data_IF_426311518420
#
_entry.id   IF_426311518420
#
_cell.length_a   1.000
_cell.length_b   1.000
_cell.length_c   1.000
_cell.angle_alpha   90.00
_cell.angle_beta   90.00
_cell.angle_gamma   90.00
#
_symmetry.space_group_name_H-M   'P 1'
#
loop_
_entity.id
_entity.type
_entity.pdbx_description
1 polymer ?
#
# COMPACT_ATOMS: atom_id res chain seq x y z
N UNK A 1 15.58 5.49 11.44
CA UNK A 1 15.10 6.98 11.19
C UNK A 1 14.74 7.49 10.10
N UNK A 2 15.53 6.93 9.09
CA UNK A 2 14.83 7.89 7.83
C UNK A 2 13.45 7.52 7.32
N UNK A 3 12.85 6.02 7.69
CA UNK A 3 11.56 5.28 7.42
C UNK A 3 10.84 5.73 8.11
N UNK A 4 10.86 6.69 9.58
CA UNK A 4 9.98 6.95 10.51
C UNK A 4 9.84 8.36 9.60
N UNK A 5 10.60 9.39 9.59
CA UNK A 5 10.39 10.62 9.01
C UNK A 5 9.75 10.23 7.71
N UNK A 6 10.05 9.66 7.24
CA UNK A 6 9.34 9.48 5.56
C UNK A 6 7.98 9.33 6.01
N UNK A 7 7.38 8.30 6.54
CA UNK A 7 5.94 7.41 7.18
C UNK A 7 5.16 8.56 7.89
N UNK A 8 5.78 9.52 9.07
CA UNK A 8 5.24 10.94 9.11
C UNK A 8 5.35 11.77 8.37
N UNK A 9 5.82 12.25 7.25
CA UNK A 9 5.16 12.80 5.98
C UNK A 9 4.23 12.51 5.47
N UNK A 10 4.48 11.04 4.80
CA UNK A 10 3.16 10.25 4.38
C UNK A 10 1.79 10.18 5.27
N UNK A 11 2.34 10.18 6.90
CA UNK A 11 0.64 10.67 7.09
C UNK A 11 0.23 12.31 7.42
N UNK A 12 1.40 13.39 7.09
CA UNK A 12 1.12 14.24 7.30
C UNK A 12 0.26 14.59 6.06
N UNK A 13 0.42 13.97 4.93
CA UNK A 13 0.42 14.20 3.59
C UNK A 13 -0.88 13.70 3.17
N UNK A 14 -1.43 12.39 3.96
CA UNK A 14 -2.26 12.30 3.86
C UNK A 14 -3.84 12.98 4.40
N UNK A 15 -3.39 13.20 5.54
CA UNK A 15 -4.52 14.24 6.79
C UNK A 15 -4.57 15.73 6.00
N UNK A 16 -3.39 16.38 5.82
CA UNK A 16 -3.80 17.31 4.32
C UNK A 16 -4.00 17.41 3.11
N UNK A 17 -4.26 16.51 2.87
CA UNK A 17 -4.56 15.90 1.38
C UNK A 17 -6.41 15.43 1.77
N UNK A 18 -6.62 15.09 2.72
CA UNK A 18 -7.71 14.13 2.92
C UNK A 18 -9.05 14.91 2.42
N UNK A 19 -9.66 15.75 2.37
CA UNK A 19 -10.63 16.16 1.53
C UNK A 19 -11.15 15.95 -0.13
N UNK A 20 -10.11 15.73 -1.00
CA UNK A 20 -10.47 14.59 -2.47
C UNK A 20 -10.12 13.81 -2.37
N UNK A 21 -9.80 12.70 -1.32
CA UNK A 21 -9.42 11.51 -1.34
C UNK A 21 -10.55 10.36 -1.24
N UNK A 22 -11.61 10.86 -0.71
CA UNK A 22 -12.52 10.15 -0.27
C UNK A 22 -12.04 8.60 0.74
N UNK A 23 -12.83 7.76 0.43
CA UNK A 23 -12.73 6.52 1.07
C UNK A 23 -11.09 6.09 0.77
N UNK A 24 -10.43 6.43 -0.16
CA UNK A 24 -9.19 6.16 -0.22
C UNK A 24 -7.93 6.28 0.90
N UNK A 25 -8.35 7.47 1.72
CA UNK A 25 -7.82 8.09 2.90
C UNK A 25 -7.71 6.90 4.09
N UNK A 26 -8.49 5.87 4.44
CA UNK A 26 -8.34 4.92 5.30
C UNK A 26 -7.52 3.93 4.63
N UNK A 27 -7.59 3.87 3.99
CA UNK A 27 -6.40 2.48 3.36
C UNK A 27 -4.79 3.04 3.00
N UNK A 28 -4.44 4.32 2.74
CA UNK A 28 -3.20 4.74 2.70
C UNK A 28 -3.14 5.48 4.37
N UNK A 29 -4.28 5.61 5.61
CA UNK A 29 -3.66 5.83 6.52
C UNK A 29 -3.31 4.59 7.51
N UNK A 30 -4.16 3.43 6.89
CA UNK A 30 -4.02 1.88 8.10
C UNK A 30 -2.66 1.33 7.15
N UNK A 31 -2.38 1.69 6.26
CA UNK A 31 -0.66 1.50 5.27
C UNK A 31 0.39 1.98 5.70
N UNK A 32 0.19 3.78 6.08
CA UNK A 32 1.33 3.87 7.02
C UNK A 32 0.86 3.89 8.52
N UNK A 33 0.30 3.57 8.61
CA UNK A 33 0.56 2.98 10.41
C UNK A 33 0.54 1.99 10.91
N UNK A 34 0.52 0.97 9.77
CA UNK A 34 1.33 -0.56 9.72
C UNK A 34 2.72 -0.47 9.15
N UNK A 35 3.09 0.75 8.58
CA UNK A 35 4.29 0.99 8.35
C UNK A 35 5.17 1.36 9.62
N UNK A 36 5.05 1.96 10.12
CA UNK A 36 5.27 3.04 11.40
C UNK A 36 5.43 1.57 12.59
N UNK A 37 4.59 0.91 12.75
CA UNK A 37 4.77 -0.43 13.52
C UNK A 37 5.73 -1.28 13.39
N UNK A 38 5.59 -1.67 11.67
CA UNK A 38 6.85 -2.49 11.53
C UNK A 38 8.10 -1.65 11.68
N UNK A 39 8.47 -0.43 11.46
CA UNK A 39 9.70 0.48 11.93
C UNK A 39 9.82 -0.29 13.08
N UNK A 40 9.27 0.50 14.28
CA UNK A 40 9.15 0.03 15.41
C UNK A 40 9.48 -1.43 15.94
N UNK A 41 8.96 -2.11 15.45
CA UNK A 41 9.37 -3.76 15.42
C UNK A 41 10.36 -4.07 15.12
N UNK A 42 11.14 -3.54 13.58
CA UNK A 42 12.47 -3.33 13.16
C UNK A 42 13.32 -3.13 14.11
N UNK A 43 12.94 -1.80 14.77
CA UNK A 43 14.56 -1.38 15.57
C UNK A 43 14.32 -1.92 16.94
N UNK A 44 13.47 -2.67 17.29
CA UNK A 44 12.79 -3.47 18.88
C UNK A 44 13.83 -4.80 18.46
N UNK A 45 13.66 -5.35 17.65
CA UNK A 45 14.13 -6.32 17.19
C UNK A 45 15.57 -6.86 16.45
N UNK A 46 15.79 -5.67 15.79
CA UNK A 46 17.25 -5.66 15.37
C UNK A 46 17.50 -7.07 15.06
N UNK A 47 16.71 -7.15 13.77
CA UNK A 47 16.50 -8.89 12.89
C UNK A 47 18.02 -8.96 11.99
N UNK A 48 18.74 -9.76 12.19
CA UNK A 48 19.89 -10.22 11.41
C UNK A 48 19.64 -11.42 10.70
N UNK A 49 19.25 -11.14 9.12
CA UNK A 49 18.99 -12.50 8.03
C UNK A 49 20.24 -13.01 7.90
N UNK A 50 20.68 -14.26 7.83
CA UNK A 50 21.57 -14.69 7.81
C UNK A 50 21.80 -16.37 6.80
N UNK A 51 21.93 -16.49 5.29
CA UNK A 51 21.74 -17.65 4.80
C UNK A 51 23.23 -18.35 4.82
N UNK A 52 22.57 -19.53 5.21
CA UNK A 52 23.77 -20.58 5.19
C UNK A 52 23.22 -21.97 4.25
N UNK A 53 24.35 -21.90 3.32
CA UNK A 53 23.33 -22.77 2.45
C UNK A 53 22.70 -22.67 1.69
N UNK A 54 21.30 -23.74 1.32
CA UNK A 54 20.03 -23.48 1.28
C UNK A 54 18.98 -23.42 2.41
N UNK A 55 19.27 -23.08 3.73
CA UNK A 55 18.66 -22.48 4.50
C UNK A 55 18.57 -20.74 4.64
N UNK A 56 17.71 -20.13 5.16
CA UNK A 56 17.48 -18.97 5.67
C UNK A 56 17.25 -18.48 6.87
N UNK A 57 17.59 -18.13 7.62
CA UNK A 57 18.05 -18.40 9.16
C UNK A 57 17.41 -16.25 9.69
N UNK A 58 16.37 -16.04 10.46
CA UNK A 58 16.62 -14.73 10.45
C UNK A 58 16.69 -14.46 12.06
N UNK A 59 17.41 -14.37 12.97
CA UNK A 59 18.15 -14.00 14.41
C UNK A 59 17.74 -12.30 14.96
N UNK A 60 17.06 -12.50 16.29
CA UNK A 60 16.65 -10.82 16.79
C UNK A 60 17.69 -10.83 17.72
N UNK A 61 18.36 -9.86 17.67
CA UNK A 61 19.70 -9.35 18.31
C UNK A 61 19.47 -7.92 19.23
N UNK A 62 18.37 -7.72 19.59
CA UNK A 62 17.90 -6.13 19.61
C UNK A 62 16.96 -6.32 21.08
N UNK A 63 16.77 -5.62 21.43
CA UNK A 63 16.20 -5.70 23.30
C UNK A 63 15.12 -6.60 23.69
N UNK A 64 14.89 -7.49 22.05
CA UNK A 64 13.85 -8.47 22.51
C UNK A 64 14.36 -9.71 21.96
N UNK A 65 15.25 -10.20 22.19
CA UNK A 65 15.34 -11.81 21.52
C UNK A 65 14.92 -12.57 22.08
N UNK A 66 13.46 -12.92 21.76
CA UNK A 66 12.83 -14.42 21.97
C UNK A 66 12.25 -14.67 20.61
N UNK A 67 12.19 -16.21 20.56
CA UNK A 67 11.19 -16.71 19.38
C UNK A 67 9.73 -15.95 18.84
N UNK A 68 9.20 -15.31 20.30
CA UNK A 68 7.92 -14.56 19.73
C UNK A 68 8.53 -13.09 19.06
N UNK A 69 9.42 -12.61 19.72
CA UNK A 69 9.98 -11.19 18.42
C UNK A 69 9.77 -11.63 17.39
N UNK A 70 11.02 -12.81 16.62
CA UNK A 70 10.88 -13.09 14.90
C UNK A 70 9.60 -13.25 14.58
N UNK A 71 8.72 -14.12 15.36
CA UNK A 71 8.02 -14.32 15.09
C UNK A 71 6.89 -12.92 14.53
N UNK A 72 6.56 -12.04 15.26
CA UNK A 72 5.86 -11.00 14.94
C UNK A 72 6.59 -10.11 13.85
N UNK A 73 8.07 -10.38 13.48
CA UNK A 73 8.57 -9.63 12.85
C UNK A 73 8.33 -10.47 11.51
N UNK A 74 8.02 -11.44 11.52
CA UNK A 74 7.50 -12.13 10.10
C UNK A 74 6.31 -12.09 9.73
N UNK A 75 5.43 -11.94 10.84
CA UNK A 75 3.63 -11.58 10.86
C UNK A 75 3.51 -10.38 9.93
N UNK A 76 4.19 -9.00 10.47
CA UNK A 76 4.24 -7.98 9.89
C UNK A 76 4.72 -7.57 9.11
N UNK A 77 5.82 -7.85 8.72
CA UNK A 77 6.40 -8.33 7.34
C UNK A 77 4.95 -8.47 6.09
N UNK A 78 4.47 -9.88 7.03
CA UNK A 78 3.65 -10.57 5.99
C UNK A 78 2.49 -9.72 5.59
N UNK A 79 1.89 -8.87 6.94
CA UNK A 79 0.71 -7.93 6.49
C UNK A 79 0.53 -7.12 5.65
N UNK A 80 1.80 -6.17 5.54
CA UNK A 80 2.04 -4.93 4.47
C UNK A 80 1.56 -5.59 3.41
N UNK A 81 1.82 -6.74 2.19
CA UNK A 81 1.27 -7.54 1.49
C UNK A 81 0.12 -7.81 0.95
N UNK A 82 -0.96 -8.04 2.25
CA UNK A 82 -1.99 -7.89 1.78
C UNK A 82 -2.81 -6.54 1.71
N UNK A 83 -2.09 -5.22 2.46
CA UNK A 83 -2.76 -4.13 2.89
C UNK A 83 -2.25 -3.63 1.32
N UNK A 84 -1.09 -3.82 0.31
CA UNK A 84 -0.52 -3.45 -0.42
C UNK A 84 -1.42 -3.86 -2.10
N UNK A 85 -1.99 -5.28 -1.67
CA UNK A 85 -2.80 -6.00 -2.67
C UNK A 85 -3.97 -5.04 -2.54
N UNK A 86 -4.48 -4.49 -1.50
CA UNK A 86 -5.98 -4.45 -1.23
C UNK A 86 -6.16 -2.74 -2.08
N UNK A 87 -4.97 -1.60 -1.93
CA UNK A 87 -4.64 -0.47 -2.48
C UNK A 87 -4.35 -0.51 -3.99
N UNK A 88 -3.82 -1.68 -4.63
CA UNK A 88 -3.86 -2.10 -5.83
C UNK A 88 -5.60 -2.58 -6.13
N UNK A 89 -6.40 -3.32 -5.65
CA UNK A 89 -7.80 -3.61 -5.93
C UNK A 89 -8.43 -2.66 -5.91
N UNK A 90 -8.06 -1.98 -4.97
CA UNK A 90 -9.05 -0.11 -4.93
C UNK A 90 -8.77 0.46 -6.02
N UNK A 91 -7.50 0.40 -6.49
CA UNK A 91 -7.13 1.38 -7.53
C UNK A 91 -7.72 0.69 -8.86
N UNK A 92 -7.75 -0.41 -8.83
CA UNK A 92 -8.09 -1.17 -10.17
C UNK A 92 -9.98 -0.89 -10.19
N UNK A 93 -10.57 -1.52 -8.65
CA UNK A 93 -11.79 -0.58 -9.11
C UNK A 93 -12.34 0.37 -9.61
N UNK A 94 -11.58 1.42 -9.02
CA UNK A 94 -11.63 3.10 -9.26
C UNK A 94 -11.28 3.43 -10.87
N UNK A 95 -10.61 2.96 -11.25
CA UNK A 95 -10.19 2.94 -13.03
C UNK A 95 -11.15 2.45 -13.61
N UNK A 96 -11.53 1.48 -13.26
CA UNK A 96 -12.57 0.42 -14.07
C UNK A 96 -14.19 0.82 -13.54
N UNK A 97 -14.64 1.49 -12.87
CA UNK A 97 -15.55 2.35 -12.75
C UNK A 97 -15.82 4.04 -13.38
N UNK A 98 -14.72 4.26 -12.89
CA UNK A 98 -14.57 5.84 -12.85
C UNK A 98 -13.61 5.82 -14.75
N UNK A 99 -14.19 5.34 -15.83
CA UNK A 99 -13.66 5.89 -17.13
C UNK A 99 -13.71 7.46 -16.82
N UNK A 100 -15.17 8.07 -17.10
CA UNK A 100 -15.04 9.27 -17.01
C UNK A 100 -13.95 10.65 -15.71
N UNK A 101 -13.56 9.80 -14.89
CA UNK A 101 -12.52 10.13 -13.82
C UNK A 101 -11.30 10.26 -14.78
N UNK A 102 -10.63 9.20 -14.93
CA UNK A 102 -9.61 8.64 -15.51
C UNK A 102 -9.32 10.05 -16.72
N UNK A 103 -9.64 10.89 -17.34
CA UNK A 103 -9.31 12.00 -17.98
C UNK A 103 -9.10 12.94 -17.26
N UNK A 104 -9.58 13.36 -15.47
CA UNK A 104 -9.20 13.80 -14.44
C UNK A 104 -7.72 13.65 -13.78
N UNK A 105 -7.58 12.35 -13.73
CA UNK A 105 -6.28 11.75 -12.77
C UNK A 105 -5.33 11.75 -14.27
N UNK A 106 -4.95 12.50 -15.22
CA UNK A 106 -4.02 12.23 -15.64
C UNK A 106 -2.56 11.30 -15.33
N UNK A 107 -2.37 10.04 -16.13
CA UNK A 107 -1.15 9.77 -15.78
C UNK A 107 -0.64 10.11 -17.62
N UNK A 108 0.66 10.28 -17.28
CA UNK A 108 1.23 10.45 -18.64
C UNK A 108 0.92 9.58 -19.83
N UNK A 109 1.15 10.46 -21.11
CA UNK A 109 0.62 9.71 -22.08
C UNK A 109 1.22 8.25 -22.23
N UNK A 110 2.20 7.88 -21.77
CA UNK A 110 2.98 6.77 -21.95
C UNK A 110 2.56 5.37 -21.02
N UNK A 111 1.64 6.20 -19.98
CA UNK A 111 0.63 5.07 -19.51
C UNK A 111 -0.20 4.22 -19.65
N UNK A 112 -0.81 5.68 -20.56
CA UNK A 112 -2.38 5.58 -21.18
C UNK A 112 -1.75 4.31 -22.57
N UNK A 113 -0.86 4.06 -23.04
CA UNK A 113 -0.34 3.85 -24.09
C UNK A 113 -0.11 1.73 -23.84
N UNK A 114 0.25 1.74 -22.31
CA UNK A 114 0.56 0.64 -21.96
C UNK A 114 -0.49 0.07 -21.66
N UNK A 115 -1.48 0.84 -21.08
CA UNK A 115 -2.71 0.35 -20.04
C UNK A 115 -4.33 -0.44 -21.46
N UNK A 116 -3.73 0.35 -22.73
CA UNK A 116 -4.96 0.19 -23.18
C UNK A 116 -5.06 -1.37 -23.73
N UNK A 117 -3.88 -2.34 -24.25
CA UNK A 117 -4.42 -3.10 -24.44
C UNK A 117 -4.81 -4.03 -22.93
N UNK A 118 -5.22 -3.63 -21.78
CA UNK A 118 -5.99 -4.34 -20.82
C UNK A 118 -7.17 -3.94 -20.92
N UNK A 119 -8.02 -2.96 -21.04
CA UNK A 119 -9.22 -2.31 -21.18
C UNK A 119 -10.53 -2.14 -22.47
N UNK A 120 -9.63 -3.07 -23.03
CA UNK A 120 -10.42 -2.93 -24.78
C UNK A 120 -11.22 -4.42 -24.31
N UNK A 121 -12.38 -4.37 -24.40
CA UNK A 121 -13.45 -5.23 -24.31
C UNK A 121 -14.41 -5.63 -23.64
N UNK A 122 -14.20 -4.67 -22.06
CA UNK A 122 -15.21 -5.09 -21.10
C UNK A 122 -16.02 -4.18 -19.74
N UNK A 123 -16.01 -2.90 -20.45
CA UNK A 123 -16.66 -1.97 -20.06
C UNK A 123 -18.53 -1.10 -20.35
N UNK A 124 -19.45 -1.32 -19.83
CA UNK A 124 -20.19 -1.31 -19.61
C UNK A 124 -20.46 0.44 -19.71
N UNK A 125 -21.51 0.88 -20.12
CA UNK A 125 -20.99 1.91 -21.27
C UNK A 125 -21.80 3.32 -20.09
N UNK A 126 -21.41 4.56 -20.20
CA UNK A 126 -21.20 5.80 -19.69
C UNK A 126 -22.60 6.38 -18.73
N UNK A 127 -23.96 5.19 -19.01
CA UNK A 127 -25.14 5.23 -18.23
C UNK A 127 -25.20 5.07 -17.02
N UNK A 128 -23.90 4.27 -16.23
CA UNK A 128 -23.75 4.14 -14.55
C UNK A 128 -23.61 5.34 -14.14
N UNK A 129 -22.30 6.20 -14.67
CA UNK A 129 -22.01 7.49 -14.17
C UNK A 129 -23.17 8.30 -14.23
N UNK A 130 -24.27 8.67 -14.33
CA UNK A 130 -25.72 9.50 -14.30
C UNK A 130 -26.28 9.41 -13.19
N UNK A 131 -26.03 7.70 -12.51
CA UNK A 131 -27.29 7.42 -11.36
C UNK A 131 -26.33 7.73 -10.08
N UNK A 132 -24.74 8.13 -10.15
CA UNK A 132 -24.05 8.37 -9.08
C UNK A 132 -24.10 9.47 -8.58
N UNK A 133 -24.51 10.33 -9.35
CA UNK A 133 -24.73 12.17 -9.17
C UNK A 133 -26.15 13.39 -8.83
N UNK A 134 -26.89 11.64 -8.56
CA UNK A 134 -28.95 12.00 -8.13
C UNK A 134 -28.82 11.22 -7.25
#
# INVERSE_FOLDING_TARGET
>A
GISLLVNLLVLFLVVRRSNDMGNYRFLLFAFVVNDIYFTLIHSLTLPIACTYGDAFVIFATGFWSSQISISYYAATFSQTMPLLMHLFIYRYFAMKRCWGSYFGYMPDDDAREYLKPFFVGDFAGFEYLAQLYW
#
